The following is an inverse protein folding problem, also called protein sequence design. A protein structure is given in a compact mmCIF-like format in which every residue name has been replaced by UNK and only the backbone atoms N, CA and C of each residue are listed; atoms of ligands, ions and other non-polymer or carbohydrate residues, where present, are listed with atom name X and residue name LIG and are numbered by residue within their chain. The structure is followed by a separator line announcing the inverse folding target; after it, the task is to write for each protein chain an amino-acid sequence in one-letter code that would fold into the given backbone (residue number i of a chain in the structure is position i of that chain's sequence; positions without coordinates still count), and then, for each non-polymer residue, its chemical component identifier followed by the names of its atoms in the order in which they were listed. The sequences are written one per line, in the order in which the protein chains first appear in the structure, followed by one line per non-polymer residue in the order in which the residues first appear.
data_IF_061903945644
#
_entry.id   IF_061903945644
#
_cell.length_a   1.000
_cell.length_b   1.000
_cell.length_c   1.000
_cell.angle_alpha   90.00
_cell.angle_beta   90.00
_cell.angle_gamma   90.00
#
_symmetry.space_group_name_H-M   'P 1'
#
loop_
_entity.id
_entity.type
_entity.pdbx_description
1 polymer ?
#
# COMPACT_ATOMS: atom_id res chain seq x y z
N UNK A 1 -0.14 22.83 7.95
CA UNK A 1 -1.09 21.70 8.13
C UNK A 1 -1.31 20.37 6.98
N UNK A 2 -1.39 19.35 7.39
CA UNK A 2 -0.78 18.20 6.74
C UNK A 2 -2.16 17.76 6.10
N UNK A 3 -1.81 17.25 4.56
CA UNK A 3 -2.80 17.03 3.79
C UNK A 3 -2.34 15.69 3.47
N UNK A 4 -3.59 14.91 3.28
CA UNK A 4 -3.86 13.39 2.99
C UNK A 4 -3.31 12.76 1.62
N UNK A 5 -3.50 13.85 0.89
CA UNK A 5 -3.13 13.76 -0.51
C UNK A 5 -1.61 13.70 -0.73
N UNK A 6 -1.07 12.67 -1.58
CA UNK A 6 0.10 12.70 -2.23
C UNK A 6 0.14 12.38 -3.30
N UNK A 7 1.51 13.15 -3.91
CA UNK A 7 2.06 12.28 -5.35
C UNK A 7 2.28 11.38 -5.69
N UNK A 8 2.29 10.84 -6.87
CA UNK A 8 3.10 9.97 -7.21
C UNK A 8 4.00 9.50 -6.72
N UNK A 9 5.43 10.74 -6.69
CA UNK A 9 6.39 10.63 -5.85
C UNK A 9 6.36 10.58 -4.55
N UNK A 10 6.09 11.10 -4.11
CA UNK A 10 5.52 10.90 -2.61
C UNK A 10 5.33 9.65 -2.13
N UNK A 11 3.94 9.17 -2.84
CA UNK A 11 3.58 7.72 -2.22
C UNK A 11 5.35 6.94 -2.84
N UNK A 12 5.67 6.69 -3.48
CA UNK A 12 6.82 6.25 -3.93
C UNK A 12 7.87 6.15 -2.91
N UNK A 13 8.33 7.09 -2.32
CA UNK A 13 9.15 7.70 -1.69
C UNK A 13 8.79 7.20 -0.32
N UNK A 14 7.29 7.20 0.51
CA UNK A 14 6.42 7.03 1.43
C UNK A 14 7.10 5.41 1.52
N UNK A 15 6.48 4.51 0.16
CA UNK A 15 6.55 3.11 0.03
C UNK A 15 8.05 2.68 0.04
N UNK A 16 8.63 3.37 -0.33
CA UNK A 16 10.29 3.10 -0.56
C UNK A 16 9.92 2.19 -1.69
N UNK A 17 9.58 2.44 -2.99
CA UNK A 17 9.68 1.68 -3.87
C UNK A 17 9.90 2.86 -5.41
N UNK A 18 10.12 2.50 -6.15
CA UNK A 18 10.40 3.19 -7.74
C UNK A 18 9.26 3.68 -8.49
N UNK A 19 9.33 5.43 -8.80
CA UNK A 19 7.98 5.85 -9.22
C UNK A 19 7.37 5.33 -10.38
N UNK A 20 8.11 4.41 -10.89
CA UNK A 20 7.76 3.97 -12.40
C UNK A 20 6.70 2.31 -11.89
N UNK A 21 7.34 2.02 -10.68
CA UNK A 21 6.42 0.95 -10.14
C UNK A 21 4.99 1.27 -9.85
N UNK A 22 4.77 2.52 -9.24
CA UNK A 22 3.80 3.42 -8.21
C UNK A 22 2.85 3.76 -9.91
N UNK A 23 3.70 4.28 -10.67
CA UNK A 23 2.87 4.37 -11.85
C UNK A 23 2.41 3.67 -12.44
N UNK A 24 2.80 2.32 -12.57
CA UNK A 24 2.50 0.71 -13.37
C UNK A 24 1.32 0.91 -12.79
N UNK A 25 1.70 0.76 -11.19
CA UNK A 25 0.50 -0.02 -10.42
C UNK A 25 -0.89 1.17 -10.70
N UNK A 26 -0.58 2.13 -10.73
CA UNK A 26 -2.19 3.20 -10.47
C UNK A 26 -2.39 3.17 -12.07
N UNK A 27 -1.54 2.92 -12.67
CA UNK A 27 -2.41 2.58 -14.60
C UNK A 27 -3.61 1.39 -14.26
N UNK A 28 -2.61 0.24 -13.51
CA UNK A 28 -3.13 -0.68 -14.20
C UNK A 28 -4.45 -1.27 -12.99
N UNK A 29 -4.55 -0.46 -11.92
CA UNK A 29 -5.05 -0.73 -10.85
C UNK A 29 -4.82 -1.26 -9.70
N UNK A 30 -3.64 -1.47 -9.52
CA UNK A 30 -3.25 -2.34 -8.61
C UNK A 30 -2.83 -1.68 -7.22
N UNK A 31 -2.88 -0.18 -7.36
CA UNK A 31 -2.78 0.79 -6.17
C UNK A 31 -3.73 1.72 -6.52
N UNK A 32 -4.69 1.55 -5.16
CA UNK A 32 -6.18 2.91 -4.81
C UNK A 32 -5.03 4.04 -5.70
N UNK A 33 -5.53 4.82 -6.39
CA UNK A 33 -4.95 6.16 -6.83
C UNK A 33 -6.31 6.96 -7.39
N UNK A 34 -6.42 8.10 -7.81
CA UNK A 34 -7.17 8.94 -8.88
C UNK A 34 -6.48 9.20 -9.44
N UNK A 35 -7.02 9.84 -10.63
CA UNK A 35 -6.37 10.39 -12.05
C UNK A 35 -7.55 11.57 -11.84
N UNK A 36 -6.68 12.45 -11.89
CA UNK A 36 -7.09 13.88 -11.86
C UNK A 36 -6.37 14.69 -13.06
N UNK A 37 -7.38 15.11 -14.26
CA UNK A 37 -6.65 15.49 -15.14
C UNK A 37 -5.62 14.54 -16.25
N UNK A 38 -4.53 15.22 -15.46
CA UNK A 38 -3.28 13.99 -16.30
C UNK A 38 -2.10 13.71 -15.10
N UNK A 39 -3.21 13.77 -13.63
CA UNK A 39 -2.09 13.83 -12.84
C UNK A 39 -2.84 12.51 -11.95
N UNK A 40 -1.92 11.75 -11.14
CA UNK A 40 -2.33 10.79 -10.45
C UNK A 40 -2.11 11.31 -9.13
N UNK A 41 -3.20 11.14 -7.85
CA UNK A 41 -3.21 11.67 -6.58
C UNK A 41 -3.80 10.47 -5.85
N UNK A 42 -3.01 10.26 -4.85
CA UNK A 42 -3.37 8.83 -3.73
C UNK A 42 -3.63 9.78 -2.28
N UNK A 43 -4.13 8.77 -2.02
CA UNK A 43 -4.74 9.42 -0.63
C UNK A 43 -4.21 8.60 0.63
N UNK A 44 -3.35 9.07 1.45
CA UNK A 44 -2.60 8.24 2.44
C UNK A 44 -3.12 7.32 3.74
N UNK A 45 -4.20 7.79 3.53
CA UNK A 45 -4.71 6.80 4.51
C UNK A 45 -5.05 5.78 3.89
N UNK A 46 -5.98 5.88 2.87
CA UNK A 46 -6.15 4.61 1.66
C UNK A 46 -4.35 4.04 1.78
N UNK A 47 -3.74 4.35 1.19
CA UNK A 47 -2.50 3.65 0.71
C UNK A 47 -1.73 3.07 1.91
N UNK A 48 -2.65 3.50 3.36
CA UNK A 48 -1.91 2.74 4.91
C UNK A 48 -2.61 1.23 4.56
N UNK A 49 -4.27 2.00 3.99
CA UNK A 49 -5.01 0.71 4.35
C UNK A 49 -4.19 -0.38 3.79
N UNK A 50 -4.09 0.00 2.17
CA UNK A 50 -4.15 -1.02 1.01
C UNK A 50 -3.09 -1.78 1.32
N UNK A 51 -1.65 -0.80 1.69
CA UNK A 51 -0.61 -1.70 2.35
C UNK A 51 -0.70 -2.81 3.28
N UNK A 52 -1.10 -2.00 4.69
CA UNK A 52 -1.79 -3.35 5.34
C UNK A 52 -1.88 -4.67 5.10
N UNK A 53 -3.38 -4.27 3.93
CA UNK A 53 -3.61 -5.27 3.31
C UNK A 53 -3.03 -6.27 3.03
N UNK A 54 -1.92 -6.11 2.49
CA UNK A 54 -0.73 -7.03 2.13
C UNK A 54 -0.15 -7.90 2.90
N UNK A 55 0.11 -6.70 3.73
CA UNK A 55 0.70 -7.76 5.24
C UNK A 55 -0.59 -8.96 5.85
N UNK A 56 -2.02 -8.53 5.64
CA UNK A 56 -2.93 -9.20 6.32
C UNK A 56 -3.21 -10.70 5.94
N UNK A 57 -2.42 -10.80 4.43
CA UNK A 57 -2.99 -11.66 3.64
C UNK A 57 -2.04 -12.86 3.76
N UNK A 58 -0.21 -12.55 4.30
CA UNK A 58 0.67 -13.56 4.68
C UNK A 58 0.73 -13.06 6.16
N UNK A 59 0.45 -12.02 6.49
CA UNK A 59 0.59 -12.33 8.13
C UNK A 59 -0.15 -13.20 8.61
N UNK A 60 -1.77 -12.69 8.38
CA UNK A 60 -2.49 -13.75 9.06
C UNK A 60 -2.25 -15.25 8.89
N UNK A 61 -1.62 -15.35 7.95
CA UNK A 61 -1.28 -17.12 7.97
C UNK A 61 -0.20 -17.90 8.63
N UNK A 62 0.62 -16.24 9.06
CA UNK A 62 1.68 -16.49 9.57
C UNK A 62 1.24 -16.86 11.28
N UNK A 63 0.46 -15.87 11.61
CA UNK A 63 -0.53 -16.24 12.63
C UNK A 63 -0.85 -16.80 13.11
N UNK A 64 -1.67 -17.22 12.39
CA UNK A 64 -3.17 -18.86 12.41
C UNK A 64 -1.86 -20.05 12.27
N UNK A 65 -0.93 -19.96 11.66
CA UNK A 65 0.36 -21.07 12.07
C UNK A 65 0.62 -20.74 13.25
N UNK A 66 1.10 -19.94 13.63
CA UNK A 66 1.39 -19.72 15.19
C UNK A 66 0.60 -20.40 15.93
N UNK A 67 -0.48 -19.86 15.92
CA UNK A 67 -1.44 -19.86 16.75
C UNK A 67 -1.79 -21.94 16.88
N UNK A 68 -1.71 -22.31 15.53
CA UNK A 68 -2.27 -23.59 15.69
C UNK A 68 -0.64 -24.31 16.66
N UNK A 69 0.21 -24.41 16.17
CA UNK A 69 1.63 -24.45 16.49
C UNK A 69 2.15 -24.61 17.41
N UNK A 70 1.96 -25.77 18.78
CA UNK A 70 2.47 -25.42 20.16
C UNK A 70 3.41 -25.37 20.62
N UNK A 71 4.20 -25.87 20.01
CA UNK A 71 5.58 -25.32 19.70
C UNK A 71 5.94 -23.73 20.24
N UNK A 72 5.06 -22.84 19.59
CA UNK A 72 5.41 -21.60 19.10
C UNK A 72 5.04 -20.72 20.56
N UNK A 73 4.25 -21.69 21.47
CA UNK A 73 4.02 -20.99 22.38
C UNK A 73 5.04 -20.19 23.62
#
# INVERSE_FOLDING_TARGET
METDIMTLEEVAAYLKLKPQTIYTWAQTGKIPAAKIGKEWRFKKSIIDTWFESHFDEKFNELIERSKNNPEDE
#
